data_IF_305941308313
#
_entry.id   IF_305941308313
#
_cell.length_a   1.000
_cell.length_b   1.000
_cell.length_c   1.000
_cell.angle_alpha   90.00
_cell.angle_beta   90.00
_cell.angle_gamma   90.00
#
_symmetry.space_group_name_H-M   'P 1'
#
loop_
_entity.id
_entity.type
_entity.pdbx_description
1 polymer ?
#
# COMPACT_ATOMS: atom_id res chain seq x y z
N UNK A 1 -2.70 -22.39 8.47
CA UNK A 1 -4.02 -21.56 8.11
C UNK A 1 -3.83 -19.97 8.70
N UNK A 2 -4.02 -19.26 7.58
CA UNK A 2 -3.54 -17.82 7.68
C UNK A 2 -4.60 -17.29 9.25
N UNK A 3 -4.63 -16.59 10.19
CA UNK A 3 -5.40 -15.95 11.18
C UNK A 3 -6.44 -14.97 10.74
N UNK A 4 -6.21 -14.25 9.73
CA UNK A 4 -7.18 -13.57 8.97
C UNK A 4 -7.75 -13.95 7.97
N UNK A 5 -8.51 -14.62 7.36
CA UNK A 5 -9.47 -14.83 6.60
C UNK A 5 -9.17 -14.04 5.10
N UNK A 6 -9.12 -15.21 3.78
CA UNK A 6 -8.46 -14.92 2.67
C UNK A 6 -9.82 -13.79 2.45
N UNK A 7 -9.27 -12.92 2.39
CA UNK A 7 -10.15 -11.69 1.73
C UNK A 7 -9.95 -10.96 0.41
N UNK A 8 -9.42 -11.81 -0.65
CA UNK A 8 -9.31 -11.22 -2.15
C UNK A 8 -10.43 -11.22 -2.87
N UNK A 9 -11.22 -9.93 -2.40
CA UNK A 9 -12.73 -9.76 -3.41
C UNK A 9 -12.12 -9.26 -4.70
N UNK A 10 -12.14 -10.48 -5.76
CA UNK A 10 -11.98 -10.11 -7.19
C UNK A 10 -12.89 -9.37 -7.76
N UNK A 11 -12.69 -8.60 -8.56
CA UNK A 11 -13.94 -7.49 -9.52
C UNK A 11 -13.47 -7.81 -11.02
N UNK A 12 -14.23 -8.21 -11.40
CA UNK A 12 -14.14 -8.12 -13.09
C UNK A 12 -13.26 -6.74 -13.74
N UNK A 13 -13.05 -7.26 -15.04
CA UNK A 13 -12.54 -6.59 -15.51
C UNK A 13 -13.41 -5.10 -15.97
N UNK A 14 -14.43 -4.83 -15.97
CA UNK A 14 -15.40 -3.46 -16.28
C UNK A 14 -15.49 -3.19 -14.44
N UNK A 15 -15.45 -3.54 -13.62
CA UNK A 15 -15.52 -3.23 -12.38
C UNK A 15 -13.45 -2.44 -11.77
N UNK A 16 -13.13 -3.37 -12.80
CA UNK A 16 -11.63 -2.70 -12.45
C UNK A 16 -11.56 -1.64 -12.87
N UNK A 17 -12.02 -0.94 -14.11
CA UNK A 17 -11.47 -0.22 -14.93
C UNK A 17 -12.73 0.69 -14.46
N UNK A 18 -13.83 0.65 -13.44
CA UNK A 18 -14.61 1.67 -13.34
C UNK A 18 -13.74 2.51 -11.67
N UNK A 19 -13.35 1.08 -11.32
CA UNK A 19 -12.26 1.59 -9.49
C UNK A 19 -11.27 2.37 -10.41
N UNK A 20 -10.50 2.06 -11.16
CA UNK A 20 -10.01 3.13 -11.81
C UNK A 20 -9.97 4.17 -12.13
N UNK A 21 -11.31 4.58 -12.91
CA UNK A 21 -12.02 5.42 -13.13
C UNK A 21 -11.97 6.51 -11.18
N UNK A 22 -12.88 5.97 -10.61
CA UNK A 22 -13.12 6.44 -9.33
C UNK A 22 -12.14 6.97 -8.65
N UNK A 23 -10.73 6.00 -9.00
CA UNK A 23 -9.57 7.02 -8.37
C UNK A 23 -9.47 8.66 -8.49
N UNK A 24 -9.76 8.82 -9.65
CA UNK A 24 -10.20 10.49 -9.94
C UNK A 24 -9.37 10.82 -11.25
N UNK A 25 -9.39 11.63 -11.08
CA UNK A 25 -8.30 12.83 -11.85
C UNK A 25 -6.93 12.80 -11.36
N UNK A 26 -6.51 12.52 -10.25
CA UNK A 26 -5.22 12.67 -9.66
C UNK A 26 -4.62 11.32 -8.98
N UNK A 27 -5.00 10.43 -9.73
CA UNK A 27 -4.64 8.76 -9.85
C UNK A 27 -4.54 8.24 -11.45
N UNK A 28 -4.28 9.67 -12.22
CA UNK A 28 -3.99 9.17 -13.27
C UNK A 28 -2.39 8.54 -13.65
N UNK A 29 -2.56 7.85 -14.68
CA UNK A 29 -0.85 6.81 -14.38
C UNK A 29 0.02 7.83 -14.29
N UNK A 30 -0.09 9.04 -15.11
CA UNK A 30 1.10 10.54 -15.57
C UNK A 30 1.34 10.39 -14.08
N UNK A 31 0.35 10.86 -12.90
CA UNK A 31 0.87 11.08 -11.23
C UNK A 31 1.07 10.30 -10.81
N UNK A 32 0.53 8.88 -10.90
CA UNK A 32 0.98 8.07 -9.94
C UNK A 32 2.64 7.31 -9.97
N UNK A 33 2.53 7.56 -11.65
CA UNK A 33 4.55 7.55 -11.68
C UNK A 33 5.48 8.34 -11.68
N UNK A 34 4.51 10.24 -11.63
CA UNK A 34 5.17 11.16 -10.77
C UNK A 34 5.50 10.96 -9.43
N UNK A 35 4.71 10.72 -8.97
CA UNK A 35 4.63 10.53 -7.19
C UNK A 35 4.92 9.29 -7.12
N UNK A 36 5.58 8.17 -7.75
CA UNK A 36 6.63 7.29 -7.38
C UNK A 36 7.79 7.45 -7.35
N UNK A 37 8.04 7.94 -8.61
CA UNK A 37 9.44 9.01 -8.87
C UNK A 37 9.98 9.76 -8.14
N UNK A 38 9.12 10.63 -7.17
CA UNK A 38 9.59 11.68 -6.22
C UNK A 38 9.57 10.43 -4.75
N UNK A 39 8.99 9.89 -4.50
CA UNK A 39 9.31 8.79 -3.24
C UNK A 39 10.63 8.00 -3.71
N UNK A 40 10.85 7.55 -5.39
CA UNK A 40 12.79 7.34 -5.00
C UNK A 40 13.48 8.13 -5.15
N UNK A 41 13.72 9.18 -5.74
CA UNK A 41 14.29 10.59 -5.32
C UNK A 41 14.40 10.48 -3.41
N UNK A 42 13.22 10.43 -3.09
CA UNK A 42 13.53 10.49 -1.90
C UNK A 42 14.16 10.03 -0.97
N UNK A 43 14.46 8.89 -1.37
CA UNK A 43 15.26 7.64 -1.08
C UNK A 43 16.34 8.23 -0.92
N UNK A 44 17.24 8.75 -1.76
CA UNK A 44 18.18 8.87 -1.75
C UNK A 44 18.60 10.13 -0.96
N UNK A 45 17.85 10.70 -0.47
CA UNK A 45 18.46 11.99 1.08
C UNK A 45 18.64 10.74 2.12
N UNK A 46 18.43 9.55 2.20
CA UNK A 46 18.45 8.81 3.22
C UNK A 46 19.96 8.26 3.27
N UNK A 47 20.68 8.59 4.66
CA UNK A 47 22.18 8.25 5.10
C UNK A 47 22.35 6.62 5.39
N UNK A 48 21.30 6.20 5.27
CA UNK A 48 21.34 4.25 5.82
C UNK A 48 21.79 3.78 4.53
N UNK A 49 22.69 2.90 5.19
CA UNK A 49 23.47 2.42 4.33
C UNK A 49 22.91 0.50 4.12
N UNK A 50 22.10 -0.27 4.88
CA UNK A 50 21.06 -1.17 4.32
C UNK A 50 20.41 -1.07 3.37
N UNK A 51 19.58 0.05 3.51
CA UNK A 51 18.03 -0.15 2.85
C UNK A 51 17.83 1.33 2.86
N UNK A 52 17.76 2.24 2.13
CA UNK A 52 16.82 3.29 1.27
C UNK A 52 15.54 3.34 0.70
N UNK A 53 14.95 3.69 1.94
CA UNK A 53 13.53 4.10 2.10
C UNK A 53 12.94 5.14 1.85
N UNK A 54 12.14 5.57 0.51
CA UNK A 54 11.66 7.21 0.46
C UNK A 54 9.86 7.05 0.38
N UNK A 55 9.47 8.07 0.80
CA UNK A 55 7.93 7.98 0.46
C UNK A 55 7.53 8.98 0.45
N UNK A 56 6.30 9.71 -0.23
CA UNK A 56 5.24 10.57 -0.45
C UNK A 56 4.23 10.70 0.09
N UNK A 57 3.70 11.55 0.52
CA UNK A 57 2.24 11.35 1.29
C UNK A 57 1.46 12.25 0.31
N UNK A 58 0.20 11.77 -0.26
CA UNK A 58 -0.27 13.20 -1.09
C UNK A 58 -1.60 13.42 -0.71
N UNK A 59 -1.68 14.89 -0.39
CA UNK A 59 -3.53 14.99 0.28
C UNK A 59 -4.29 15.05 -0.50
N UNK A 60 -5.52 14.77 -0.51
CA UNK A 60 -6.39 14.95 -1.58
C UNK A 60 -6.83 16.48 -2.37
N UNK A 61 -5.78 17.28 -1.77
CA UNK A 61 -5.41 18.54 -2.52
C UNK A 61 -4.56 18.78 -3.05
N UNK A 62 -3.67 17.55 -3.24
CA UNK A 62 -1.99 17.82 -3.53
C UNK A 62 -1.54 18.76 -3.01
N UNK A 63 -1.17 18.82 -1.56
CA UNK A 63 -0.36 19.08 -1.09
C UNK A 63 0.85 17.52 -0.64
N UNK A 64 1.96 17.99 -0.96
CA UNK A 64 2.95 16.53 -0.80
C UNK A 64 3.71 16.92 0.77
N UNK A 65 4.08 15.71 1.17
CA UNK A 65 4.89 15.64 2.48
C UNK A 65 5.87 14.23 1.83
N UNK A 66 7.08 14.89 2.01
CA UNK A 66 8.41 13.93 1.52
C UNK A 66 8.46 13.24 3.12
N UNK A 67 8.75 11.86 2.41
CA UNK A 67 9.75 10.95 3.79
C UNK A 67 10.64 10.18 3.47
N UNK A 68 11.71 9.94 4.28
CA UNK A 68 12.54 8.73 3.89
C UNK A 68 13.76 8.38 5.17
N UNK A 69 13.86 7.47 5.04
CA UNK A 69 14.02 6.67 6.44
C UNK A 69 15.74 7.21 7.17
N UNK A 70 15.96 7.50 8.56
CA UNK A 70 16.96 8.27 8.74
C UNK A 70 16.67 8.44 10.29
N UNK A 71 17.88 8.78 11.14
CA UNK A 71 17.51 9.17 12.22
C UNK A 71 17.08 10.22 12.74
N UNK A 72 16.05 11.06 14.19
CA UNK A 72 15.66 12.28 14.43
C UNK A 72 16.56 13.25 13.74
N UNK A 73 15.61 14.08 13.61
CA UNK A 73 16.48 15.27 13.73
C UNK A 73 17.71 15.89 14.50
N UNK A 74 18.61 16.22 14.69
CA UNK A 74 19.04 16.58 15.43
C UNK A 74 20.23 15.48 16.38
N UNK A 75 20.40 13.94 15.87
CA UNK A 75 20.89 12.61 16.63
C UNK A 75 21.42 12.98 14.80
N UNK A 76 22.86 11.96 15.21
CA UNK A 76 23.90 11.28 14.34
C UNK A 76 23.46 10.55 13.27
N UNK A 77 23.33 10.49 12.15
CA UNK A 77 23.18 9.81 10.81
C UNK A 77 23.42 8.05 10.74
N UNK A 78 23.47 8.09 11.77
CA UNK A 78 24.38 5.86 12.18
C UNK A 78 22.37 5.25 12.49
N UNK A 79 22.32 5.23 10.97
CA UNK A 79 21.28 4.21 10.67
C UNK A 79 21.10 2.19 11.30
N UNK A 80 22.47 2.24 11.49
CA UNK A 80 22.47 0.84 11.72
C UNK A 80 23.76 0.26 12.95
N UNK A 81 23.44 -0.46 13.68
CA UNK A 81 24.62 -0.53 14.79
C UNK A 81 25.93 -0.97 14.28
N UNK A 82 26.89 -0.26 14.56
CA UNK A 82 28.47 -0.23 14.48
C UNK A 82 28.84 -1.88 15.02
N UNK A 83 29.41 -2.37 13.53
CA UNK A 83 29.91 -3.78 13.40
C UNK A 83 28.56 -4.93 13.65
N UNK A 84 27.60 -4.48 13.46
CA UNK A 84 26.31 -5.44 13.13
C UNK A 84 25.30 -4.67 12.15
N UNK A 85 24.89 -6.04 11.72
CA UNK A 85 23.73 -5.85 10.22
C UNK A 85 22.45 -5.90 10.58
N UNK A 86 22.78 -5.01 12.04
CA UNK A 86 21.19 -4.61 12.21
C UNK A 86 20.82 -2.98 12.44
N UNK A 87 19.82 -2.73 12.34
CA UNK A 87 19.07 -1.54 12.43
C UNK A 87 19.05 -1.01 13.71
N UNK A 88 19.61 0.46 13.79
CA UNK A 88 19.42 1.44 15.09
C UNK A 88 18.23 1.43 15.56
N UNK A 89 17.66 0.98 16.37
CA UNK A 89 16.23 0.82 17.26
C UNK A 89 15.84 2.50 16.68
N UNK A 90 17.12 3.71 16.94
CA UNK A 90 16.17 4.97 16.80
C UNK A 90 15.73 5.59 15.58
N UNK A 91 16.11 4.59 14.24
CA UNK A 91 15.88 5.05 13.11
C UNK A 91 14.21 5.13 12.53
N UNK A 92 13.82 6.05 12.25
CA UNK A 92 12.04 6.23 11.06
C UNK A 92 12.66 5.72 10.59
N UNK A 93 11.25 5.04 10.13
CA UNK A 93 11.15 4.83 8.68
C UNK A 93 10.48 5.84 7.91
N UNK A 94 10.59 5.57 6.60
CA UNK A 94 10.48 6.27 5.81
C UNK A 94 8.92 7.10 5.52
N UNK A 95 7.86 6.60 6.18
CA UNK A 95 6.64 6.32 5.72
C UNK A 95 5.99 7.38 7.56
N UNK A 96 7.42 6.93 8.63
CA UNK A 96 6.88 7.12 9.69
C UNK A 96 7.82 8.84 9.77
N UNK A 97 8.80 9.10 9.18
CA UNK A 97 9.28 10.41 9.01
C UNK A 97 7.83 11.37 8.35
N UNK A 98 7.31 10.90 7.04
CA UNK A 98 6.28 11.45 6.47
C UNK A 98 5.30 12.30 7.52
N UNK A 99 4.93 11.13 8.05
CA UNK A 99 3.89 11.32 8.63
C UNK A 99 3.69 12.55 9.89
N UNK A 100 5.14 12.12 10.51
CA UNK A 100 5.62 12.99 11.65
C UNK A 100 5.99 14.35 11.16
N UNK A 101 6.13 14.92 9.67
CA UNK A 101 6.06 16.04 9.38
C UNK A 101 4.95 16.56 9.12
N UNK A 102 3.53 15.91 8.80
CA UNK A 102 2.30 16.26 8.86
C UNK A 102 2.05 16.24 10.41
N UNK A 103 2.23 15.64 11.29
CA UNK A 103 1.99 15.95 12.60
C UNK A 103 2.27 17.43 13.11
N UNK A 104 3.44 17.86 12.60
CA UNK A 104 4.17 19.03 13.13
C UNK A 104 3.68 20.35 12.00
N UNK A 105 2.93 19.65 10.85
CA UNK A 105 2.20 21.00 10.40
C UNK A 105 0.67 20.70 10.75
N UNK A 106 0.03 21.73 9.76
CA UNK A 106 -1.54 21.52 10.00
C UNK A 106 -2.40 21.21 8.30
N UNK A 107 -1.28 20.32 7.82
CA UNK A 107 -2.03 19.33 7.10
C UNK A 107 -2.53 18.26 7.73
N UNK A 108 -3.99 17.91 7.28
CA UNK A 108 -4.18 16.30 7.29
C UNK A 108 -4.18 15.53 6.11
N UNK A 109 -3.95 14.42 6.63
CA UNK A 109 -3.06 13.08 5.80
C UNK A 109 -4.47 12.44 5.62
N UNK A 110 -5.80 12.54 6.29
CA UNK A 110 -6.84 12.08 6.16
C UNK A 110 -7.18 11.59 4.46
N UNK A 111 -8.24 10.52 4.62
CA UNK A 111 -8.15 10.55 2.55
C UNK A 111 -6.91 10.59 1.61
N UNK A 112 -5.47 10.79 2.12
CA UNK A 112 -4.03 10.88 1.82
C UNK A 112 -4.12 9.44 1.11
N UNK A 113 -2.92 9.62 -0.44
CA UNK A 113 -2.42 8.54 -0.83
C UNK A 113 -0.83 8.47 -0.05
N UNK A 114 -0.39 7.82 0.21
CA UNK A 114 0.83 7.22 0.33
C UNK A 114 1.50 6.61 -1.01
N UNK A 115 2.88 7.17 -1.57
CA UNK A 115 3.56 6.12 -2.30
C UNK A 115 5.18 6.01 -1.34
N UNK A 116 5.53 4.78 -1.78
CA UNK A 116 6.41 4.23 -1.04
C UNK A 116 7.16 3.46 -1.61
N UNK A 117 8.83 3.43 -1.28
CA UNK A 117 9.65 2.75 -2.32
C UNK A 117 9.23 1.05 -1.62
N UNK A 118 9.00 0.62 -0.90
CA UNK A 118 9.34 -0.48 -0.02
C UNK A 118 8.22 -0.72 0.44
N UNK A 119 7.03 -2.20 0.56
CA UNK A 119 5.80 -2.15 1.13
C UNK A 119 5.82 -2.13 2.87
N UNK A 120 5.30 -1.45 3.49
CA UNK A 120 5.55 -0.97 4.85
C UNK A 120 5.58 -2.12 5.96
N UNK A 121 6.40 -1.50 6.84
CA UNK A 121 6.28 -2.63 7.76
C UNK A 121 4.91 -2.74 8.93
N UNK A 122 4.93 -3.55 9.62
CA UNK A 122 3.50 -3.47 10.53
C UNK A 122 3.48 -2.71 11.62
N UNK A 123 4.48 -1.63 11.90
CA UNK A 123 4.62 -0.80 12.83
C UNK A 123 3.99 0.43 11.83
N UNK A 124 4.30 0.61 10.68
CA UNK A 124 4.03 1.68 9.80
C UNK A 124 2.46 1.23 9.72
N UNK A 125 2.34 0.45 9.16
CA UNK A 125 0.40 0.02 8.46
C UNK A 125 -0.07 0.46 9.32
N UNK A 126 0.02 -0.27 10.97
CA UNK A 126 -1.06 0.22 12.14
C UNK A 126 -0.79 1.79 11.83
N UNK A 127 0.02 2.63 11.91
CA UNK A 127 0.17 4.29 11.82
C UNK A 127 -0.77 4.52 10.42
N UNK A 128 -0.19 4.23 9.37
CA UNK A 128 -1.13 4.69 7.89
C UNK A 128 -2.66 4.40 7.95
N UNK A 129 -3.21 2.76 8.73
CA UNK A 129 -4.72 2.26 8.94
C UNK A 129 -5.06 3.84 9.76
N UNK A 130 -4.38 3.70 11.28
CA UNK A 130 -4.93 5.05 12.16
C UNK A 130 -4.40 6.03 11.87
N UNK A 131 -3.77 7.13 11.14
CA UNK A 131 -3.95 7.95 9.78
C UNK A 131 -5.33 8.64 9.18
N UNK A 132 -5.80 7.52 8.99
CA UNK A 132 -7.31 7.44 8.28
C UNK A 132 -6.67 7.38 6.54
N UNK A 133 -5.10 7.54 6.01
CA UNK A 133 -4.80 7.49 4.64
C UNK A 133 -6.48 6.23 4.16
N UNK A 134 -6.08 6.21 2.71
CA UNK A 134 -6.93 5.68 1.81
C UNK A 134 -6.02 4.80 1.26
N UNK A 135 -5.03 4.91 0.49
CA UNK A 135 -4.06 3.95 -0.44
C UNK A 135 -3.08 4.17 -0.18
N UNK A 136 -2.40 2.66 -0.54
CA UNK A 136 -0.76 2.80 -0.13
C UNK A 136 -0.04 2.46 -1.61
N UNK A 137 0.95 2.95 -2.53
CA UNK A 137 1.20 2.87 -3.83
C UNK A 137 2.60 2.28 -3.21
N UNK A 138 3.67 0.87 -3.88
CA UNK A 138 4.40 0.28 -3.19
C UNK A 138 5.20 -0.05 -4.86
N UNK A 139 6.58 -0.85 -4.57
CA UNK A 139 7.60 -1.15 -5.66
C UNK A 139 7.79 -2.64 -5.10
N UNK A 140 8.51 -2.21 -3.87
CA UNK A 140 9.29 -3.32 -4.17
C UNK A 140 8.79 -4.00 -2.63
N UNK A 141 9.30 -5.03 -2.87
CA UNK A 141 8.60 -6.09 -1.86
C UNK A 141 9.45 -6.10 -0.73
N UNK A 142 8.79 -6.58 0.66
CA UNK A 142 9.81 -6.62 1.66
C UNK A 142 9.75 -8.69 2.40
N UNK A 143 10.42 -8.86 3.10
CA UNK A 143 10.84 -9.63 3.68
C UNK A 143 9.13 -10.23 4.67
N UNK A 144 9.00 -9.32 5.37
CA UNK A 144 8.10 -9.37 6.14
C UNK A 144 6.71 -8.82 5.57
N UNK A 145 5.89 -10.31 5.13
CA UNK A 145 4.41 -9.63 4.82
C UNK A 145 3.66 -8.81 6.27
N UNK A 146 3.87 -9.30 7.07
CA UNK A 146 2.48 -8.63 8.15
C UNK A 146 2.09 -7.49 7.95
N UNK A 147 2.98 -6.34 7.28
CA UNK A 147 2.25 -5.21 7.12
C UNK A 147 1.32 -4.84 6.28
N UNK A 148 1.82 -5.52 5.06
CA UNK A 148 0.44 -5.98 3.86
C UNK A 148 -0.76 -6.39 4.35
N UNK A 149 -0.55 -7.86 4.67
CA UNK A 149 -1.84 -8.82 5.39
C UNK A 149 -2.27 -7.73 5.97
N UNK A 150 -2.04 -6.90 7.30
CA UNK A 150 -2.80 -5.87 8.10
C UNK A 150 -3.10 -4.76 7.23
N UNK A 151 -2.51 -3.78 6.10
CA UNK A 151 -2.90 -3.12 5.08
C UNK A 151 -4.33 -3.66 4.15
N UNK A 152 -4.24 -5.20 3.89
CA UNK A 152 -5.21 -5.25 2.66
C UNK A 152 -5.97 -6.63 3.74
N UNK A 153 -6.02 -6.30 4.99
CA UNK A 153 -6.87 -6.53 5.48
C UNK A 153 -8.73 -5.70 5.42
N UNK A 154 -10.01 -6.40 4.93
CA UNK A 154 -10.99 -5.47 4.80
C UNK A 154 -11.51 -4.64 5.91
N UNK A 155 -10.97 -4.58 7.09
CA UNK A 155 -11.17 -3.43 8.33
C UNK A 155 -10.41 -2.60 8.21
N UNK A 156 -9.30 -2.71 7.57
CA UNK A 156 -8.51 -1.71 7.38
C UNK A 156 -9.09 0.03 6.46
N UNK A 157 -9.89 -1.01 5.23
CA UNK A 157 -10.28 0.64 4.42
C UNK A 157 -8.96 0.62 3.53
N UNK A 158 -8.44 0.22 3.82
CA UNK A 158 -6.89 0.71 2.52
C UNK A 158 -6.86 0.01 1.24
N UNK A 159 -6.69 0.55 0.05
CA UNK A 159 -6.72 0.15 -0.76
C UNK A 159 -4.92 0.30 -1.48
N UNK A 160 -4.41 -0.79 -1.14
CA UNK A 160 -2.65 -1.69 -1.54
C UNK A 160 -2.50 -1.89 -2.99
N UNK A 161 -2.10 -0.97 -3.47
CA UNK A 161 -1.24 -1.10 -4.94
C UNK A 161 0.06 -1.15 -5.32
N UNK A 162 0.40 -2.27 -5.97
CA UNK A 162 2.00 -2.64 -5.88
C UNK A 162 1.90 -2.01 -7.61
N UNK A 163 2.94 -1.47 -7.97
CA UNK A 163 3.31 -0.83 -8.95
C UNK A 163 4.72 -1.67 -9.95
N UNK A 164 4.89 -1.89 -10.85
CA UNK A 164 6.15 -2.07 -11.31
C UNK A 164 7.69 -1.47 -11.46
N UNK A 165 8.72 -2.45 -10.81
CA UNK A 165 9.53 -1.44 -10.66
C UNK A 165 9.99 -0.51 -12.54
N UNK A 166 10.16 -0.99 -13.22
CA UNK A 166 10.46 -0.24 -14.26
C UNK A 166 9.90 0.71 -14.74
N UNK A 167 8.21 0.60 -14.71
CA UNK A 167 7.56 1.71 -15.19
C UNK A 167 6.74 2.55 -14.69
N UNK A 168 6.47 1.98 -12.90
CA UNK A 168 5.51 2.76 -12.05
C UNK A 168 3.91 2.17 -12.45
N UNK A 169 4.02 1.53 -13.62
CA UNK A 169 2.61 0.79 -14.11
C UNK A 169 2.01 -0.19 -12.71
N UNK A 170 0.21 0.18 -12.55
CA UNK A 170 -0.13 -0.82 -11.50
C UNK A 170 -0.27 -2.05 -11.94
N UNK A 171 0.90 -3.08 -11.28
CA UNK A 171 1.11 -4.31 -11.32
C UNK A 171 -0.14 -5.04 -10.75
N UNK A 172 -0.58 -4.90 -9.69
CA UNK A 172 -1.55 -5.60 -8.34
C UNK A 172 -2.07 -4.40 -7.53
N UNK A 173 -3.80 -4.71 -7.32
CA UNK A 173 -4.25 -3.65 -6.13
C UNK A 173 -4.96 -4.27 -5.01
N UNK A 174 -4.44 -4.46 -4.13
CA UNK A 174 -4.72 -5.57 -3.08
C UNK A 174 -5.88 -5.04 -2.30
N UNK A 175 -6.53 -5.42 -1.98
CA UNK A 175 -8.04 -5.15 -1.19
C UNK A 175 -9.12 -4.94 -2.34
N UNK A 176 -8.67 -4.44 -3.30
CA UNK A 176 -9.86 -5.20 -4.84
C UNK A 176 -8.71 -5.46 -6.11
N UNK A 177 -8.53 -6.82 -5.96
CA UNK A 177 -7.83 -7.75 -6.61
C UNK A 177 -7.90 -7.29 -8.28
N UNK A 178 -7.02 -6.73 -8.77
CA UNK A 178 -7.51 -6.39 -10.18
C UNK A 178 -5.99 -7.14 -11.15
N UNK A 179 -6.25 -8.86 -11.31
CA UNK A 179 -5.72 -9.05 -12.59
C UNK A 179 -5.02 -8.47 -13.59
N UNK A 180 -3.53 -7.15 -13.51
CA UNK A 180 -3.26 -6.78 -14.78
C UNK A 180 -3.35 -8.03 -15.84
N UNK A 181 -3.80 -7.89 -16.71
CA UNK A 181 -3.30 -8.85 -18.09
C UNK A 181 -1.98 -9.04 -18.58
N UNK A 182 -0.99 -9.30 -17.98
CA UNK A 182 0.48 -10.46 -18.05
C UNK A 182 0.32 -11.40 -17.97
N UNK A 183 -0.81 -12.36 -17.51
CA UNK A 183 -1.05 -13.67 -17.00
C UNK A 183 0.51 -14.11 -17.66
N UNK A 184 1.47 -14.85 -17.53
CA UNK A 184 2.00 -15.68 -17.13
C UNK A 184 1.97 -16.75 -16.24
N UNK A 185 0.84 -16.94 -15.35
CA UNK A 185 0.52 -17.56 -14.67
C UNK A 185 -0.78 -17.76 -14.48
N UNK A 186 -1.31 -18.92 -15.59
CA UNK A 186 -3.04 -19.53 -15.78
C UNK A 186 -2.81 -20.64 -14.17
N UNK A 187 -1.98 -20.73 -13.42
CA UNK A 187 -2.43 -21.27 -12.06
C UNK A 187 -3.15 -19.84 -11.04
N UNK A 188 -2.37 -18.98 -11.39
CA UNK A 188 -3.49 -17.82 -10.89
C UNK A 188 -4.43 -17.32 -10.92
N UNK A 189 -4.66 -17.67 -12.26
CA UNK A 189 -6.01 -16.86 -12.79
C UNK A 189 -7.07 -17.99 -12.46
N UNK A 190 -6.33 -19.49 -12.36
CA UNK A 190 -7.84 -20.59 -12.42
C UNK A 190 -8.32 -20.39 -10.95
N UNK A 191 -7.24 -19.89 -9.68
CA UNK A 191 -7.54 -20.02 -8.09
C UNK A 191 -8.38 -18.76 -7.94
N UNK A 192 -8.14 -18.01 -8.81
CA UNK A 192 -9.20 -16.62 -8.76
C UNK A 192 -10.33 -17.07 -9.22
N UNK A 193 -10.49 -17.57 -10.64
CA UNK A 193 -11.92 -18.53 -11.11
C UNK A 193 -13.27 -19.06 -10.29
N UNK A 194 -11.84 -20.00 -9.57
CA UNK A 194 -12.61 -20.46 -8.53
C UNK A 194 -13.30 -19.98 -7.15
N UNK A 195 -12.43 -18.77 -6.36
CA UNK A 195 -12.92 -18.44 -5.36
C UNK A 195 -14.27 -17.18 -5.99
N UNK A 196 -14.33 -16.63 -6.94
CA UNK A 196 -15.96 -15.92 -7.56
C UNK A 196 -16.70 -16.72 -7.62
N UNK A 197 -16.24 -17.94 -8.04
CA UNK A 197 -17.57 -19.20 -8.38
C UNK A 197 -17.78 -19.42 -7.03
N UNK A 198 -17.16 -19.66 -5.67
CA UNK A 198 -17.51 -19.86 -4.43
C UNK A 198 -18.11 -18.83 -3.97
N UNK A 199 -17.60 -17.41 -4.00
CA UNK A 199 -18.51 -16.26 -3.83
C UNK A 199 -20.03 -16.18 -4.03
N UNK A 200 -19.82 -16.10 -5.58
CA UNK A 200 -21.39 -16.36 -6.68
C UNK A 200 -22.30 -17.40 -6.01
N UNK A 201 -21.38 -18.89 -5.16
CA UNK A 201 -22.55 -19.62 -4.69
C UNK A 201 -23.10 -19.49 -3.50
N UNK A 202 -22.25 -19.00 -2.40
CA UNK A 202 -22.81 -17.70 -0.76
C UNK A 202 -23.37 -17.10 -1.05
N UNK A 203 -23.44 -15.93 -1.63
CA UNK A 203 -24.56 -14.92 -2.45
C UNK A 203 -25.66 -15.53 -2.55
N UNK A 204 -25.66 -16.92 -3.65
CA UNK A 204 -26.74 -17.36 -4.04
C UNK A 204 -27.95 -18.05 -3.19
N UNK A 205 -27.32 -18.59 -2.00
CA UNK A 205 -27.41 -19.28 -0.92
C UNK A 205 -28.15 -18.25 0.42
N UNK A 206 -27.24 -17.48 0.56
CA UNK A 206 -27.48 -16.12 1.48
C UNK A 206 -29.09 -15.45 1.12
N UNK A 207 -28.92 -14.90 -0.26
CA UNK A 207 -30.49 -14.64 -0.64
C UNK A 207 -31.56 -15.29 -0.79
N UNK A 208 -31.44 -16.88 -0.99
CA UNK A 208 -32.37 -18.06 -0.54
C UNK A 208 -33.26 -18.04 0.81
N UNK A 209 -32.55 -17.68 1.90
CA UNK A 209 -32.89 -17.93 3.26
C UNK A 209 -33.33 -16.39 3.51
N UNK A 210 -33.48 -15.74 2.74
CA UNK A 210 -34.77 -14.34 3.27
C UNK A 210 -35.78 -14.43 2.41
N UNK A 211 -36.21 -15.53 1.39
CA UNK A 211 -37.60 -15.62 0.82
C UNK A 211 -38.20 -16.27 1.89
N UNK A 212 -37.91 -17.51 2.58
CA UNK A 212 -38.54 -18.42 3.75
C UNK A 212 -38.91 -17.66 4.84
N UNK A 213 -38.94 -16.39 5.15
CA UNK A 213 -39.58 -15.54 6.32
C UNK A 213 -40.54 -14.37 5.76
N UNK A 214 -41.60 -15.05 5.25
CA UNK A 214 -42.80 -14.66 4.74
C UNK A 214 -43.79 -15.52 4.58
#
# INVERSE_FOLDING_TARGET
MSKYGDFNQLLDEDEIEAEIQKLGKHHDIKFIKTYMAMAFQASHLSYCARLKVGSLIVTPNNEMLMGYNGTPSGYDNVCELPGQDVTNPITLHGEANGMSKAEQSTLSIKNASLFVTHIPCIECSKRIIQSGMKRVFYVNDYRLTDGLELLTDFRSKIQVIKLSADTYEIERIHGYYVPTLNVESEYVYNILLKQIEDLRNEIKSSKCNCLKCS
#
